data_IF_761213567925
#
_entry.id   IF_761213567925
#
_cell.length_a   1.000
_cell.length_b   1.000
_cell.length_c   1.000
_cell.angle_alpha   90.00
_cell.angle_beta   90.00
_cell.angle_gamma   90.00
#
_symmetry.space_group_name_H-M   'P 1'
#
loop_
_entity.id
_entity.type
_entity.pdbx_description
1 polymer ?
#
# COMPACT_ATOMS: atom_id res chain seq x y z
N UNK A 1 -1.86 9.80 -2.36
CA UNK A 1 -2.40 9.70 -0.53
C UNK A 1 -2.37 11.51 -0.41
N UNK A 2 -3.55 12.26 -1.38
CA UNK A 2 -3.15 13.20 -0.99
C UNK A 2 -4.19 13.91 -0.21
N UNK A 3 -4.95 13.56 0.39
CA UNK A 3 -6.24 13.93 1.55
C UNK A 3 -5.41 14.51 2.94
N UNK A 4 -6.08 15.19 3.51
CA UNK A 4 -5.48 15.86 4.47
C UNK A 4 -5.78 14.95 5.84
N UNK A 5 -6.21 14.05 5.84
CA UNK A 5 -6.26 13.05 6.99
C UNK A 5 -4.92 12.56 6.86
N UNK A 6 -4.71 12.72 8.66
CA UNK A 6 -3.45 12.53 9.21
C UNK A 6 -3.14 10.79 9.00
N UNK A 7 -3.89 9.63 8.73
CA UNK A 7 -3.41 9.01 8.77
C UNK A 7 -4.28 8.03 6.69
N UNK A 8 -3.18 7.49 6.16
CA UNK A 8 -3.54 7.02 4.82
C UNK A 8 -3.63 5.19 5.44
N UNK A 9 -4.46 4.32 4.91
CA UNK A 9 -4.62 3.42 4.94
C UNK A 9 -5.00 2.84 3.60
N UNK A 10 -4.25 1.71 3.00
CA UNK A 10 -4.26 0.95 1.42
C UNK A 10 -4.28 -0.57 2.03
N UNK A 11 -5.93 -0.81 1.70
CA UNK A 11 -5.63 -2.33 1.35
C UNK A 11 -4.62 -3.17 0.46
N UNK A 12 -3.99 -4.22 0.88
CA UNK A 12 -3.07 -4.96 0.42
C UNK A 12 -3.40 -5.61 -1.16
N UNK A 13 -4.55 -5.73 -0.96
CA UNK A 13 -5.32 -6.37 -2.58
C UNK A 13 -5.03 -4.85 -3.49
N UNK A 14 -5.51 -3.94 -3.01
CA UNK A 14 -5.17 -2.55 -4.04
C UNK A 14 -3.52 -2.70 -4.41
N UNK A 15 -2.74 -2.59 -3.01
CA UNK A 15 -0.99 -2.23 -3.40
C UNK A 15 -1.03 -3.70 -4.36
N UNK A 16 -1.40 -4.31 -4.27
CA UNK A 16 -0.81 -5.96 -5.35
C UNK A 16 -1.28 -5.84 -6.41
N UNK A 17 -2.49 -5.01 -6.73
CA UNK A 17 -2.95 -4.61 -7.91
C UNK A 17 -3.83 -5.96 -7.91
N UNK A 18 -4.55 -6.66 -7.20
CA UNK A 18 -5.31 -8.24 -7.38
C UNK A 18 -6.82 -7.72 -7.41
N UNK A 19 -7.78 -7.82 -7.91
CA UNK A 19 -9.18 -8.56 -8.35
C UNK A 19 -10.55 -9.00 -7.29
N UNK A 20 -9.41 -9.21 -5.91
CA UNK A 20 -9.97 -9.71 -4.75
C UNK A 20 -10.43 -9.69 -4.03
N UNK A 21 -11.76 -10.45 -3.16
CA UNK A 21 -12.30 -9.80 -1.90
C UNK A 21 -12.15 -10.05 -0.69
N UNK A 22 -11.85 -9.51 0.20
CA UNK A 22 -11.98 -9.68 1.96
C UNK A 22 -13.08 -10.74 2.25
N UNK A 23 -14.35 -9.91 1.45
CA UNK A 23 -15.39 -9.83 2.28
C UNK A 23 -16.62 -9.51 1.58
N UNK A 24 -18.02 -10.11 1.22
CA UNK A 24 -19.05 -10.19 1.28
C UNK A 24 -20.00 -10.11 1.87
N UNK A 25 -20.48 -8.46 2.73
CA UNK A 25 -20.94 -8.38 3.79
C UNK A 25 -23.12 -9.48 3.40
N UNK A 26 -23.24 -10.05 4.28
CA UNK A 26 -24.54 -11.07 4.01
C UNK A 26 -24.29 -11.77 3.31
N UNK A 27 -23.14 -12.47 2.91
CA UNK A 27 -23.16 -13.57 2.16
C UNK A 27 -22.53 -14.71 3.47
N UNK A 28 -23.38 -15.71 3.31
CA UNK A 28 -22.85 -16.92 4.48
C UNK A 28 -21.19 -17.27 3.85
N UNK A 29 -19.95 -17.27 4.41
CA UNK A 29 -18.99 -17.68 4.29
C UNK A 29 -18.48 -18.89 3.41
N UNK A 30 -19.62 -19.94 3.41
CA UNK A 30 -19.94 -21.49 2.89
C UNK A 30 -20.36 -21.09 1.56
N UNK A 31 -21.44 -20.22 1.30
CA UNK A 31 -22.35 -19.77 0.67
C UNK A 31 -21.91 -19.70 -0.89
N UNK A 32 -20.47 -19.23 -1.29
CA UNK A 32 -20.37 -19.40 -3.00
C UNK A 32 -19.70 -20.54 -3.36
N UNK A 33 -20.30 -21.62 -4.01
CA UNK A 33 -19.58 -22.36 -5.03
C UNK A 33 -18.92 -22.08 -6.43
N UNK A 34 -18.69 -21.11 -6.75
CA UNK A 34 -18.30 -20.67 -7.84
C UNK A 34 -16.85 -19.30 -8.05
N UNK A 35 -16.71 -18.79 -6.54
CA UNK A 35 -15.76 -18.31 -6.11
C UNK A 35 -14.64 -18.25 -4.71
N UNK A 36 -14.05 -17.59 -4.30
CA UNK A 36 -13.64 -17.76 -2.78
C UNK A 36 -14.14 -17.06 -2.19
N UNK A 37 -14.37 -17.73 -0.91
CA UNK A 37 -14.99 -18.22 0.58
C UNK A 37 -14.72 -16.62 0.67
N UNK A 38 -15.82 -16.00 1.60
CA UNK A 38 -15.33 -14.87 2.37
C UNK A 38 -13.97 -15.12 3.89
N UNK A 39 -13.28 -14.17 3.34
CA UNK A 39 -11.97 -14.27 4.78
C UNK A 39 -10.97 -15.41 4.17
N UNK A 40 -11.36 -15.61 3.35
CA UNK A 40 -10.38 -16.70 2.66
C UNK A 40 -9.16 -15.98 2.41
N UNK A 41 -9.06 -14.95 1.45
CA UNK A 41 -7.80 -13.98 1.06
C UNK A 41 -6.21 -14.49 1.94
N UNK A 42 -5.22 -14.50 1.23
CA UNK A 42 -4.31 -14.62 1.93
C UNK A 42 -2.76 -14.01 1.49
N UNK A 43 -2.34 -13.28 1.35
CA UNK A 43 -0.76 -12.68 1.02
C UNK A 43 -0.02 -13.54 1.29
N UNK A 44 0.95 -13.64 -0.05
CA UNK A 44 2.26 -14.04 0.11
C UNK A 44 3.75 -13.05 -0.10
N UNK A 45 4.53 -13.83 0.67
CA UNK A 45 5.71 -12.12 0.52
C UNK A 45 6.16 -12.24 -1.16
N UNK A 46 6.62 -13.13 -1.89
CA UNK A 46 6.62 -13.60 -3.20
C UNK A 46 5.99 -12.62 -4.13
N UNK A 47 4.64 -11.78 -3.44
CA UNK A 47 3.94 -10.92 -4.40
C UNK A 47 4.55 -9.53 -4.25
N UNK A 48 5.13 -9.54 -3.28
CA UNK A 48 5.71 -7.76 -2.87
C UNK A 48 7.17 -7.86 -3.76
N UNK A 49 7.75 -7.50 -4.35
CA UNK A 49 8.40 -7.30 -5.70
C UNK A 49 8.95 -5.58 -5.09
N UNK A 50 9.92 -5.75 -5.64
CA UNK A 50 11.29 -4.15 -5.48
C UNK A 50 10.14 -3.39 -5.99
N UNK A 51 9.45 -3.42 -7.32
CA UNK A 51 8.62 -2.17 -7.82
C UNK A 51 7.44 -1.70 -7.13
N UNK A 52 6.68 -3.23 -6.32
CA UNK A 52 5.60 -2.02 -5.42
C UNK A 52 6.68 -1.51 -4.50
N UNK A 53 7.61 -1.75 -3.33
CA UNK A 53 8.49 -1.58 -3.02
C UNK A 53 8.77 -0.18 -2.88
N UNK A 54 9.44 0.05 -3.98
CA UNK A 54 10.16 1.19 -4.41
C UNK A 54 8.78 2.99 -4.71
N UNK A 55 7.87 2.22 -5.70
CA UNK A 55 6.46 2.78 -5.42
C UNK A 55 6.18 3.41 -4.70
N UNK A 56 5.73 2.53 -3.51
CA UNK A 56 4.90 2.94 -2.19
C UNK A 56 5.99 3.78 -1.20
N UNK A 57 7.55 3.72 -1.29
CA UNK A 57 8.07 4.53 -0.69
C UNK A 57 8.00 6.12 -1.36
N UNK A 58 8.44 5.72 -2.62
CA UNK A 58 8.12 7.64 -3.36
C UNK A 58 6.91 8.09 -3.14
N UNK A 59 6.06 6.93 -3.16
CA UNK A 59 4.63 8.19 -2.54
C UNK A 59 4.59 8.35 -1.28
N UNK A 60 5.35 7.56 -0.16
CA UNK A 60 5.38 8.20 0.98
C UNK A 60 5.96 9.25 1.02
N UNK A 61 7.22 9.70 0.37
CA UNK A 61 7.43 10.74 0.17
C UNK A 61 7.06 11.88 -0.52
N UNK A 62 6.56 11.56 -1.67
CA UNK A 62 5.93 12.40 -2.48
C UNK A 62 4.87 13.24 -1.40
N UNK A 63 4.11 12.77 -0.75
CA UNK A 63 3.08 12.72 -0.13
C UNK A 63 3.63 13.23 1.53
N UNK A 64 4.23 13.62 1.95
CA UNK A 64 4.67 13.69 3.47
C UNK A 64 4.28 12.71 4.25
N UNK A 65 4.28 11.59 4.19
CA UNK A 65 3.92 10.12 4.50
C UNK A 65 5.26 9.51 4.97
N UNK A 66 6.26 9.36 4.97
CA UNK A 66 7.49 9.26 5.25
C UNK A 66 8.00 10.13 6.94
N UNK A 67 8.29 8.75 7.69
CA UNK A 67 8.76 9.69 8.80
C UNK A 67 10.06 9.69 8.75
N UNK A 68 10.72 9.82 7.99
CA UNK A 68 12.10 10.72 7.92
C UNK A 68 12.41 11.42 7.02
N UNK A 69 11.16 11.90 6.46
CA UNK A 69 11.00 13.34 5.60
C UNK A 69 9.74 13.92 5.89
N UNK A 70 8.94 14.07 6.83
CA UNK A 70 8.28 14.33 7.58
C UNK A 70 8.57 15.26 8.95
N UNK A 71 9.84 15.18 9.64
CA UNK A 71 10.45 15.83 10.05
C UNK A 71 11.43 16.91 9.28
N UNK A 72 11.24 17.97 8.71
CA UNK A 72 11.78 19.26 8.33
C UNK A 72 13.90 18.32 8.18
N UNK A 73 13.23 17.92 6.61
CA UNK A 73 14.84 18.27 6.06
C UNK A 73 14.91 19.49 5.74
N UNK A 74 16.05 20.17 5.64
CA UNK A 74 16.21 21.91 5.47
C UNK A 74 16.20 21.61 3.96
N UNK A 75 15.42 22.42 3.09
CA UNK A 75 15.82 22.39 1.63
C UNK A 75 16.98 22.07 1.33
N UNK A 76 18.30 22.30 1.81
CA UNK A 76 19.26 22.29 1.19
C UNK A 76 19.78 20.85 0.62
N UNK A 77 19.16 20.11 2.16
CA UNK A 77 19.26 18.34 2.01
C UNK A 77 18.81 17.79 1.04
N UNK A 78 17.86 18.33 0.35
CA UNK A 78 16.75 18.09 -0.74
C UNK A 78 17.62 17.46 -1.99
N UNK A 79 19.02 18.41 -2.47
CA UNK A 79 19.94 17.79 -3.16
C UNK A 79 19.97 16.62 -3.24
N UNK A 80 19.06 15.58 -3.95
CA UNK A 80 19.66 14.08 -4.51
C UNK A 80 21.42 14.30 -5.02
N UNK A 81 22.22 13.20 -4.34
CA UNK A 81 23.54 13.05 -3.91
C UNK A 81 23.58 11.74 -5.14
N UNK A 82 23.31 12.67 -6.52
CA UNK A 82 23.49 11.64 -7.59
C UNK A 82 25.31 12.30 -7.95
N UNK A 83 26.03 11.46 -7.43
CA UNK A 83 27.45 11.49 -7.29
C UNK A 83 27.91 10.13 -6.82
N UNK A 84 28.04 9.48 -6.87
CA UNK A 84 28.91 8.25 -7.25
C UNK A 84 28.77 6.88 -7.63
#
# INVERSE_FOLDING_TARGET
MQSASNAAIIQMQDLLNVETRMNEPGTPADMDHNGPQNWSWRFQWSQLTSDIRTRLKTFTQMYGRDLKYGKSIPPEDMIMEDSK
#
